data_IF_953451642442
#
_entry.id   IF_953451642442
#
_cell.length_a   1.000
_cell.length_b   1.000
_cell.length_c   1.000
_cell.angle_alpha   90.00
_cell.angle_beta   90.00
_cell.angle_gamma   90.00
#
_symmetry.space_group_name_H-M   'P 1'
#
loop_
_entity.id
_entity.type
_entity.pdbx_description
1 polymer ?
#
# COMPACT_ATOMS: atom_id res chain seq x y z
N UNK A 1 1.76 -8.52 11.74
CA UNK A 1 1.55 -8.02 10.04
C UNK A 1 2.01 -6.64 10.20
N UNK A 2 2.53 -6.15 9.17
CA UNK A 2 3.37 -4.85 9.41
C UNK A 2 2.27 -3.51 9.64
N UNK A 3 1.14 -3.58 9.06
CA UNK A 3 0.36 -2.63 9.23
C UNK A 3 -0.21 -2.85 10.89
N UNK A 4 -0.36 -3.65 11.53
CA UNK A 4 -0.52 -3.75 12.86
C UNK A 4 0.45 -3.22 13.52
N UNK A 5 2.03 -3.56 13.37
CA UNK A 5 3.46 -2.67 13.83
C UNK A 5 3.24 -1.21 13.76
N UNK A 6 2.76 -0.54 12.56
CA UNK A 6 3.05 0.89 12.02
C UNK A 6 1.93 1.04 13.23
N UNK A 7 0.50 0.79 13.45
CA UNK A 7 -0.46 1.55 13.86
C UNK A 7 -0.22 0.70 15.29
N UNK A 8 0.48 0.31 16.34
CA UNK A 8 1.06 0.13 17.31
C UNK A 8 2.36 1.38 17.55
N UNK A 9 3.56 1.72 17.00
CA UNK A 9 3.79 3.07 16.91
C UNK A 9 3.21 3.69 17.18
N UNK A 10 2.44 4.00 16.36
CA UNK A 10 1.74 5.93 15.64
C UNK A 10 1.03 5.67 17.12
N UNK A 11 0.19 4.53 18.20
CA UNK A 11 -0.54 5.01 19.07
C UNK A 11 0.16 5.30 20.00
N UNK A 12 2.06 4.64 19.85
CA UNK A 12 2.58 4.88 21.39
C UNK A 12 2.64 6.50 21.05
N UNK A 13 3.28 6.81 19.89
CA UNK A 13 3.80 8.09 19.71
C UNK A 13 2.51 9.08 19.72
N UNK A 14 1.29 8.91 19.73
CA UNK A 14 0.58 9.76 19.33
C UNK A 14 -1.19 9.31 20.17
N UNK A 15 -0.91 9.12 21.84
CA UNK A 15 -1.50 8.55 22.10
C UNK A 15 -3.38 8.67 21.88
N UNK A 16 -3.73 9.79 21.23
CA UNK A 16 -5.05 10.34 21.40
C UNK A 16 -5.64 9.91 19.84
N UNK A 17 -4.40 9.58 18.91
CA UNK A 17 -4.83 8.85 17.50
C UNK A 17 -5.70 7.76 17.79
N UNK A 18 -6.41 7.92 16.51
CA UNK A 18 -7.23 6.97 16.39
C UNK A 18 -6.82 6.25 14.67
N UNK A 19 -6.66 5.21 14.99
CA UNK A 19 -6.11 4.13 13.61
C UNK A 19 -7.10 3.08 13.41
N UNK A 20 -7.77 3.32 12.03
CA UNK A 20 -8.31 2.60 11.61
C UNK A 20 -7.31 1.82 10.23
N UNK A 21 -7.44 0.45 10.63
CA UNK A 21 -6.81 -0.22 9.48
C UNK A 21 -8.24 -0.65 8.03
N UNK A 22 -7.41 -0.37 6.39
CA UNK A 22 -8.12 -0.63 5.79
C UNK A 22 -7.63 -1.41 5.29
N UNK A 23 -8.07 -2.79 4.73
CA UNK A 23 -7.31 -4.29 4.16
C UNK A 23 -7.73 -3.70 2.57
N UNK A 24 -6.84 -4.41 2.20
CA UNK A 24 -6.75 -4.47 0.69
C UNK A 24 -6.09 -5.76 0.00
N UNK A 25 -6.71 -6.22 -1.04
CA UNK A 25 -6.12 -7.41 -1.30
C UNK A 25 -5.52 -6.73 -2.90
N UNK A 26 -4.50 -7.78 -2.78
CA UNK A 26 -3.67 -7.04 -4.34
C UNK A 26 -3.95 -7.81 -5.53
N UNK A 27 -4.22 -7.54 -6.76
CA UNK A 27 -4.27 -8.02 -8.10
C UNK A 27 -2.88 -9.56 -7.91
N UNK A 28 -2.18 -8.70 -7.18
CA UNK A 28 -0.82 -9.98 -6.68
C UNK A 28 -1.05 -11.05 -5.94
N UNK A 29 -1.59 -10.76 -4.79
CA UNK A 29 -2.30 -11.57 -4.23
C UNK A 29 -3.09 -12.83 -4.67
N UNK A 30 -3.92 -12.13 -5.68
CA UNK A 30 -5.02 -13.12 -6.27
C UNK A 30 -4.01 -14.13 -7.47
N UNK A 31 -3.14 -13.47 -8.35
CA UNK A 31 -2.43 -14.37 -8.91
C UNK A 31 -1.02 -15.21 -8.74
N UNK A 32 -0.90 -16.06 -8.29
CA UNK A 32 -0.41 -16.53 -7.43
C UNK A 32 0.87 -17.66 -8.41
N UNK A 33 0.03 -17.94 -9.39
CA UNK A 33 0.38 -19.10 -10.37
C UNK A 33 1.05 -18.79 -11.80
N UNK A 34 0.41 -17.14 -11.80
CA UNK A 34 1.91 -16.64 -13.07
C UNK A 34 3.05 -16.29 -12.81
N UNK A 35 4.04 -16.49 -13.02
CA UNK A 35 5.39 -16.03 -12.59
C UNK A 35 5.52 -14.41 -13.20
N UNK A 36 5.82 -13.57 -11.82
CA UNK A 36 5.92 -12.40 -12.26
C UNK A 36 5.97 -11.54 -13.22
N UNK A 37 7.11 -12.17 -13.96
CA UNK A 37 7.93 -12.00 -15.09
C UNK A 37 7.19 -11.78 -16.21
N UNK A 38 5.94 -12.63 -16.76
CA UNK A 38 4.53 -13.14 -17.44
C UNK A 38 3.52 -12.26 -17.32
N UNK A 39 3.62 -11.68 -16.10
CA UNK A 39 2.33 -10.57 -15.67
C UNK A 39 2.37 -9.69 -16.35
N UNK A 40 3.99 -8.83 -16.58
CA UNK A 40 4.15 -7.64 -17.30
C UNK A 40 3.12 -6.76 -16.90
N UNK A 41 3.33 -6.33 -15.42
CA UNK A 41 3.07 -5.21 -14.13
C UNK A 41 3.80 -4.59 -13.38
N UNK A 42 4.53 -3.37 -14.12
CA UNK A 42 4.96 -2.45 -13.35
C UNK A 42 4.03 -1.97 -12.05
N UNK A 43 3.81 -2.17 -10.91
CA UNK A 43 3.07 -1.44 -9.92
C UNK A 43 1.75 -2.89 -9.85
N UNK A 44 2.48 -4.37 -9.47
CA UNK A 44 0.89 -5.02 -8.91
C UNK A 44 0.52 -5.60 -7.97
N UNK A 45 1.39 -4.63 -7.11
CA UNK A 45 1.36 -4.93 -5.93
C UNK A 45 0.94 -3.35 -4.98
N UNK A 46 1.18 -2.50 -5.72
CA UNK A 46 1.49 -0.72 -5.03
C UNK A 46 -0.24 -0.16 -5.63
N UNK A 47 -0.75 -0.60 -7.05
CA UNK A 47 -1.66 -0.21 -7.57
C UNK A 47 -2.77 0.25 -6.75
N UNK A 48 -3.17 -0.64 -6.04
CA UNK A 48 -3.95 -1.14 -4.96
C UNK A 48 -4.32 0.13 -4.10
N UNK A 49 -3.71 0.04 -3.36
CA UNK A 49 -3.05 1.18 -2.25
C UNK A 49 -2.35 2.55 -2.83
N UNK A 50 -2.03 2.77 -4.29
CA UNK A 50 -2.26 4.32 -4.50
C UNK A 50 -3.40 4.86 -5.18
N UNK A 51 -4.36 4.19 -5.20
CA UNK A 51 -5.22 4.13 -6.17
C UNK A 51 -6.02 4.45 -4.33
N UNK A 52 -6.51 4.13 -3.70
CA UNK A 52 -6.91 3.86 -2.04
C UNK A 52 -6.58 5.23 -1.39
N UNK A 53 -5.32 6.14 -1.73
CA UNK A 53 -4.85 7.26 -1.13
C UNK A 53 -5.49 8.31 -1.79
N UNK A 54 -5.45 8.61 -3.40
CA UNK A 54 -5.73 8.92 -4.30
C UNK A 54 -7.33 9.29 -4.02
N UNK A 55 -8.13 8.26 -4.20
CA UNK A 55 -9.24 8.07 -3.59
C UNK A 55 -10.01 9.02 -2.29
N UNK A 56 -9.09 8.75 -1.30
CA UNK A 56 -9.61 9.45 0.05
C UNK A 56 -9.83 8.35 0.82
N UNK A 57 -9.79 6.85 0.70
CA UNK A 57 -10.04 5.91 0.97
C UNK A 57 -9.44 5.38 2.42
N UNK A 58 -7.96 5.69 2.14
CA UNK A 58 -7.00 5.82 3.12
C UNK A 58 -5.58 6.48 3.26
N UNK A 59 -5.61 7.67 4.80
CA UNK A 59 -4.78 8.37 4.20
C UNK A 59 -3.19 7.96 4.51
N UNK A 60 -2.78 6.80 4.72
CA UNK A 60 -1.11 6.37 4.53
C UNK A 60 -1.24 4.72 3.80
N UNK A 61 -0.64 3.98 3.69
CA UNK A 61 -0.28 2.88 2.97
C UNK A 61 1.33 2.52 3.80
N UNK A 62 1.38 0.99 3.67
CA UNK A 62 2.21 0.14 4.56
C UNK A 62 2.63 -0.49 3.46
N UNK A 63 4.09 -0.96 3.17
CA UNK A 63 4.58 -1.63 2.40
C UNK A 63 5.54 -2.47 2.93
N UNK A 64 6.19 -3.31 2.40
CA UNK A 64 7.50 -3.89 2.57
C UNK A 64 8.28 -2.58 1.57
N UNK A 65 9.54 -2.32 1.42
CA UNK A 65 10.18 -1.37 1.24
C UNK A 65 10.93 -1.96 -0.18
N UNK A 66 10.84 -3.53 -0.35
CA UNK A 66 11.58 -4.28 -1.30
C UNK A 66 10.80 -4.46 -2.98
N UNK A 67 9.21 -3.98 -2.50
CA UNK A 67 8.21 -4.13 -3.31
C UNK A 67 8.19 -2.65 -3.17
N UNK A 68 8.27 -1.61 -3.00
CA UNK A 68 7.92 0.07 -3.49
C UNK A 68 8.39 0.51 -4.49
N UNK A 69 7.65 0.86 -5.39
CA UNK A 69 8.38 1.25 -6.84
C UNK A 69 9.50 2.04 -6.80
N UNK A 70 10.11 2.38 -7.57
CA UNK A 70 11.11 3.32 -8.10
C UNK A 70 11.00 4.43 -7.82
N UNK A 71 9.62 4.47 -9.05
CA UNK A 71 8.88 6.05 -9.50
C UNK A 71 7.55 6.30 -8.59
N UNK A 72 6.89 6.70 -7.92
CA UNK A 72 5.39 6.95 -7.74
C UNK A 72 4.78 7.71 -8.98
N UNK A 73 3.68 7.54 -8.83
CA UNK A 73 2.41 8.62 -10.31
C UNK A 73 2.78 10.09 -9.69
N UNK A 74 3.13 10.55 -10.80
CA UNK A 74 3.30 12.15 -10.54
C UNK A 74 1.69 12.06 -10.37
N UNK A 75 0.98 12.90 -9.34
CA UNK A 75 -0.30 13.29 -9.31
C UNK A 75 -0.22 15.03 -8.86
N UNK A 76 0.96 15.74 -9.22
CA UNK A 76 0.78 17.04 -9.62
C UNK A 76 1.42 17.86 -10.83
N UNK A 77 0.63 17.69 -11.81
CA UNK A 77 0.70 18.51 -12.84
C UNK A 77 -0.49 19.32 -12.67
N UNK A 78 -0.45 20.56 -12.10
CA UNK A 78 -1.00 21.73 -12.00
C UNK A 78 -0.35 22.49 -13.72
#
# INVERSE_FOLDING_TARGET
MQALYVKEQLQIAHPSLVVELVPMVTKGDIILDTPLAKVGGKGLFVKELELALLSSRADIAVHSMKDVPLIFLKVWDW
#
